data_IF_374253044811
#
_entry.id   IF_374253044811
#
_cell.length_a   1.000
_cell.length_b   1.000
_cell.length_c   1.000
_cell.angle_alpha   90.00
_cell.angle_beta   90.00
_cell.angle_gamma   90.00
#
_symmetry.space_group_name_H-M   'P 1'
#
loop_
_entity.id
_entity.type
_entity.pdbx_description
1 polymer ?
#
# COMPACT_ATOMS: atom_id res chain seq x y z
N UNK A 1 14.54 -5.21 -26.33
CA UNK A 1 12.96 -4.81 -26.11
C UNK A 1 12.90 -3.46 -26.49
N UNK A 2 12.40 -2.57 -25.75
CA UNK A 2 13.04 -0.55 -26.50
C UNK A 2 13.39 -0.27 -27.71
N UNK A 3 14.41 -1.31 -28.12
CA UNK A 3 14.94 -0.94 -29.68
C UNK A 3 14.10 -1.82 -30.25
N UNK A 4 13.85 -2.83 -30.24
CA UNK A 4 13.27 -3.12 -30.99
C UNK A 4 11.71 -3.47 -31.30
N UNK A 5 11.11 -3.12 -30.73
CA UNK A 5 9.70 -2.86 -31.13
C UNK A 5 9.16 -1.33 -30.99
N UNK A 6 10.15 -0.30 -30.75
CA UNK A 6 10.38 1.16 -31.47
C UNK A 6 9.21 1.84 -30.70
N UNK A 7 8.81 1.61 -29.45
CA UNK A 7 7.23 2.06 -29.08
C UNK A 7 7.55 4.14 -29.50
N UNK A 8 6.38 4.38 -29.51
CA UNK A 8 6.28 5.85 -29.33
C UNK A 8 6.66 6.78 -28.42
N UNK A 9 6.40 6.14 -26.80
CA UNK A 9 6.76 6.64 -25.57
C UNK A 9 6.97 5.28 -24.76
N UNK A 10 7.58 5.26 -23.39
CA UNK A 10 7.83 4.10 -22.35
C UNK A 10 7.12 4.66 -21.09
N UNK A 11 6.01 3.78 -20.72
CA UNK A 11 5.61 4.23 -19.38
C UNK A 11 6.14 3.24 -18.25
N UNK A 12 6.39 3.91 -17.45
CA UNK A 12 7.47 2.97 -16.20
C UNK A 12 6.26 2.95 -14.73
N UNK A 13 6.08 1.60 -14.50
CA UNK A 13 5.39 1.28 -13.24
C UNK A 13 6.46 1.02 -12.33
N UNK A 14 6.71 1.56 -11.08
CA UNK A 14 8.13 1.42 -10.14
C UNK A 14 9.00 0.27 -10.70
N UNK A 15 10.01 0.56 -11.53
CA UNK A 15 10.74 0.06 -12.51
C UNK A 15 11.95 0.97 -12.62
N UNK A 16 12.77 0.95 -11.64
CA UNK A 16 14.36 2.04 -11.54
C UNK A 16 15.12 1.78 -12.66
N UNK A 17 14.55 0.80 -13.34
CA UNK A 17 15.79 0.87 -14.91
C UNK A 17 15.11 1.23 -16.07
N UNK A 18 13.34 1.64 -15.85
CA UNK A 18 13.30 1.88 -17.26
C UNK A 18 13.28 2.92 -17.94
N UNK A 19 13.22 3.94 -16.81
CA UNK A 19 13.78 5.02 -17.74
C UNK A 19 15.46 5.17 -18.22
N UNK A 20 16.48 4.60 -17.32
CA UNK A 20 17.76 4.28 -18.13
C UNK A 20 17.83 3.63 -19.41
N UNK A 21 16.92 2.81 -19.98
CA UNK A 21 16.68 1.67 -20.63
C UNK A 21 16.42 2.75 -21.83
N UNK A 22 14.54 3.48 -21.69
CA UNK A 22 14.34 4.21 -22.17
C UNK A 22 15.11 5.35 -23.45
N UNK A 23 16.10 6.16 -21.84
CA UNK A 23 17.35 7.19 -22.54
C UNK A 23 17.98 6.91 -23.38
N UNK A 24 18.58 5.25 -23.46
CA UNK A 24 19.48 4.42 -24.36
C UNK A 24 18.93 4.13 -25.62
N UNK A 25 17.75 3.90 -25.59
CA UNK A 25 16.91 3.45 -26.70
C UNK A 25 16.31 4.75 -27.50
N UNK A 26 16.82 5.93 -27.05
CA UNK A 26 16.37 7.43 -27.46
C UNK A 26 14.47 7.62 -27.63
N UNK A 27 14.42 6.99 -26.91
CA UNK A 27 12.98 7.32 -26.46
C UNK A 27 12.25 7.60 -25.53
N UNK A 28 11.28 8.36 -25.44
CA UNK A 28 10.68 9.30 -24.09
C UNK A 28 9.79 8.45 -23.03
N UNK A 29 10.22 8.77 -21.84
CA UNK A 29 9.46 7.94 -20.70
C UNK A 29 8.80 8.76 -19.63
N UNK A 30 8.06 8.13 -19.41
CA UNK A 30 6.78 8.63 -18.18
C UNK A 30 6.55 7.54 -17.56
N UNK A 31 6.72 8.17 -16.15
CA UNK A 31 6.37 7.24 -14.98
C UNK A 31 5.04 7.33 -14.36
N UNK A 32 4.51 5.88 -14.05
CA UNK A 32 3.53 6.16 -13.24
C UNK A 32 3.69 5.27 -11.76
N UNK A 33 3.46 6.29 -10.73
CA UNK A 33 4.36 5.87 -9.62
C UNK A 33 3.10 6.12 -8.20
N UNK A 34 3.59 6.31 -6.86
CA UNK A 34 2.95 6.09 -5.84
C UNK A 34 3.87 7.88 -5.12
N UNK A 35 3.43 9.38 -4.99
CA UNK A 35 3.80 10.26 -4.56
C UNK A 35 4.81 10.22 -3.50
N UNK A 36 4.63 9.39 -2.61
CA UNK A 36 5.59 9.46 -1.73
C UNK A 36 7.22 8.63 -1.94
N UNK A 37 7.00 8.07 -3.05
CA UNK A 37 8.54 7.76 -3.88
C UNK A 37 9.02 8.91 -4.93
N UNK A 38 8.65 9.60 -5.14
CA UNK A 38 8.99 10.57 -5.47
C UNK A 38 9.93 11.83 -5.14
N UNK A 39 10.95 12.79 -5.62
CA UNK A 39 11.67 13.42 -4.79
C UNK A 39 10.77 14.81 -4.20
N UNK A 40 9.78 15.36 -5.15
CA UNK A 40 8.84 16.47 -4.52
C UNK A 40 8.47 15.64 -3.29
N UNK A 41 8.16 14.57 -2.28
CA UNK A 41 7.51 14.41 -1.24
C UNK A 41 8.53 14.21 -0.29
N UNK A 42 8.43 15.32 1.17
CA UNK A 42 9.67 16.14 1.48
C UNK A 42 9.27 15.18 2.66
N UNK A 43 8.47 14.69 3.08
CA UNK A 43 7.94 14.15 4.91
C UNK A 43 9.14 12.86 5.18
N UNK A 44 9.64 11.98 6.09
CA UNK A 44 9.92 11.01 6.50
C UNK A 44 8.73 9.93 6.71
N UNK A 45 8.74 9.15 5.41
CA UNK A 45 8.34 7.84 5.05
C UNK A 45 7.80 6.65 6.59
N UNK A 46 6.27 6.92 6.87
CA UNK A 46 5.86 6.31 8.13
C UNK A 46 5.88 7.46 9.47
N UNK A 47 6.51 8.23 9.23
CA UNK A 47 6.54 9.22 11.20
C UNK A 47 5.55 10.43 10.79
N UNK A 48 5.24 10.35 11.70
CA UNK A 48 5.07 11.81 12.17
C UNK A 48 6.45 12.89 12.56
N UNK A 49 6.87 13.92 12.25
CA UNK A 49 7.70 15.05 12.67
C UNK A 49 7.88 14.69 14.47
N UNK A 50 7.12 14.63 14.83
CA UNK A 50 7.20 14.28 16.44
C UNK A 50 7.39 12.72 16.98
N UNK A 51 7.11 12.04 16.40
CA UNK A 51 7.22 10.90 16.59
C UNK A 51 8.97 10.01 16.73
N UNK A 52 9.13 9.12 17.90
CA UNK A 52 10.62 9.08 18.33
C UNK A 52 11.15 7.61 17.06
N UNK A 53 12.43 8.29 16.56
CA UNK A 53 12.80 7.52 15.52
C UNK A 53 12.30 8.25 14.35
N UNK A 54 11.76 9.63 14.30
CA UNK A 54 11.63 10.41 13.04
C UNK A 54 13.41 10.47 12.07
N UNK A 55 13.72 11.18 12.87
CA UNK A 55 15.16 11.96 12.34
C UNK A 55 15.83 10.84 11.73
N UNK A 56 16.10 9.45 13.16
CA UNK A 56 16.77 8.14 12.52
C UNK A 56 16.16 7.63 11.53
N UNK A 57 14.92 7.39 11.14
CA UNK A 57 13.84 6.68 10.18
C UNK A 57 14.65 8.26 8.45
N UNK A 58 14.74 9.08 8.97
CA UNK A 58 14.96 9.88 7.28
C UNK A 58 16.68 9.89 7.30
N UNK A 59 17.58 9.63 8.01
CA UNK A 59 18.52 9.84 7.94
C UNK A 59 18.93 7.97 7.11
N UNK A 60 18.23 7.39 7.52
CA UNK A 60 18.24 5.46 7.01
C UNK A 60 17.53 5.71 5.27
N UNK A 61 16.50 6.85 5.13
CA UNK A 61 15.95 6.58 3.53
C UNK A 61 17.31 7.66 2.85
N UNK A 62 17.98 8.64 3.99
CA UNK A 62 18.35 9.42 2.32
C UNK A 62 19.63 8.81 2.13
N UNK A 63 20.14 8.04 3.12
CA UNK A 63 21.72 7.01 2.86
C UNK A 63 20.95 5.50 1.99
N UNK A 64 19.90 5.24 2.46
CA UNK A 64 19.39 4.29 1.13
C UNK A 64 19.50 4.79 -0.65
N UNK A 65 18.88 6.24 -0.39
CA UNK A 65 18.52 6.85 -1.75
C UNK A 65 20.01 6.69 -2.59
N UNK A 66 21.03 7.51 -1.62
CA UNK A 66 21.85 8.15 -2.33
C UNK A 66 23.19 6.85 -2.36
N UNK A 67 22.88 5.53 -1.23
CA UNK A 67 23.37 4.54 -1.60
C UNK A 67 23.08 4.06 -3.23
N UNK A 68 21.78 4.15 -3.60
CA UNK A 68 21.38 3.57 -4.46
C UNK A 68 21.68 4.16 -5.51
N UNK A 69 21.58 5.11 -5.67
CA UNK A 69 21.83 6.51 -6.63
C UNK A 69 23.12 5.85 -7.33
N UNK A 70 24.56 5.88 -6.16
CA UNK A 70 25.81 5.80 -6.22
C UNK A 70 26.40 4.77 -6.82
N UNK A 71 25.48 3.32 -6.52
CA UNK A 71 25.87 2.62 -7.26
C UNK A 71 25.28 2.47 -8.31
N UNK A 72 23.78 2.91 -8.67
CA UNK A 72 23.51 3.00 -10.39
C UNK A 72 24.16 3.99 -11.23
N UNK A 73 24.95 4.78 -10.64
CA UNK A 73 25.84 5.82 -11.18
C UNK A 73 27.28 5.18 -12.09
N UNK A 74 27.69 4.12 -11.24
CA UNK A 74 28.59 2.69 -11.82
C UNK A 74 28.23 2.34 -12.93
N UNK A 75 26.99 2.14 -13.43
CA UNK A 75 26.47 1.27 -14.29
C UNK A 75 26.40 2.47 -15.33
N UNK A 76 25.77 3.62 -14.84
CA UNK A 76 25.61 4.56 -15.49
C UNK A 76 26.65 5.89 -16.59
N UNK A 77 27.41 5.63 -16.08
CA UNK A 77 29.09 5.96 -16.74
C UNK A 77 29.20 4.64 -17.56
N UNK A 78 29.26 3.63 -17.81
CA UNK A 78 29.15 2.50 -18.41
C UNK A 78 28.66 2.95 -20.49
N UNK A 79 27.05 3.21 -19.50
CA UNK A 79 25.85 3.59 -20.30
C UNK A 79 25.96 4.66 -20.70
N UNK A 80 26.95 5.96 -20.88
CA UNK A 80 26.59 7.62 -20.76
C UNK A 80 25.59 8.11 -20.55
N UNK A 81 24.89 7.85 -19.51
CA UNK A 81 23.86 8.21 -18.67
C UNK A 81 24.25 9.21 -17.61
N UNK A 82 23.54 10.40 -17.76
CA UNK A 82 23.85 11.41 -16.56
C UNK A 82 23.86 11.01 -15.11
N UNK A 83 24.43 11.08 -14.50
CA UNK A 83 24.54 10.53 -13.04
C UNK A 83 23.30 11.36 -12.26
N UNK A 84 22.89 11.01 -11.08
CA UNK A 84 22.01 10.88 -10.31
C UNK A 84 22.58 10.94 -8.97
N UNK A 85 21.95 12.09 -7.89
CA UNK A 85 22.19 11.65 -6.60
C UNK A 85 21.39 11.22 -5.73
N UNK A 86 20.08 11.02 -6.26
CA UNK A 86 18.99 9.88 -5.46
C UNK A 86 18.03 9.53 -6.21
N UNK A 87 18.43 8.15 -5.64
CA UNK A 87 17.61 7.12 -7.01
C UNK A 87 16.17 7.76 -6.98
N UNK A 88 15.78 8.51 -6.03
CA UNK A 88 13.78 8.88 -6.22
C UNK A 88 13.65 9.64 -7.85
N UNK A 89 15.05 9.90 -8.16
CA UNK A 89 15.05 10.31 -9.84
C UNK A 89 14.80 10.04 -10.90
N UNK A 90 15.50 8.59 -10.61
CA UNK A 90 14.70 7.49 -11.52
C UNK A 90 13.17 7.46 -11.57
N UNK A 91 12.59 7.61 -10.64
CA UNK A 91 10.86 7.34 -10.65
C UNK A 91 10.28 8.40 -11.46
N UNK A 92 11.29 9.54 -11.70
CA UNK A 92 10.42 10.72 -12.77
C UNK A 92 10.69 10.28 -13.48
N UNK A 93 9.38 10.57 -14.71
CA UNK A 93 9.29 10.81 -16.22
C UNK A 93 9.09 12.44 -16.55
N UNK A 94 9.18 12.55 -17.95
CA UNK A 94 8.98 13.77 -18.28
C UNK A 94 7.66 14.33 -17.87
N UNK A 95 6.77 13.33 -18.06
CA UNK A 95 5.17 13.22 -17.81
C UNK A 95 5.60 11.99 -15.83
N UNK A 96 5.12 12.53 -14.65
CA UNK A 96 5.23 11.76 -13.46
C UNK A 96 3.49 11.73 -13.31
N UNK A 97 3.04 10.65 -13.55
CA UNK A 97 1.43 10.59 -12.80
C UNK A 97 1.41 9.31 -11.66
N UNK A 98 0.80 9.96 -10.81
CA UNK A 98 -0.21 9.48 -9.62
C UNK A 98 -0.86 8.34 -9.63
N UNK A 99 -1.10 7.12 -8.87
CA UNK A 99 -1.74 6.90 -8.95
C UNK A 99 -2.76 7.20 -7.22
N UNK A 100 -2.48 7.85 -6.81
CA UNK A 100 -2.69 8.52 -5.38
C UNK A 100 -3.73 9.43 -5.67
N UNK A 101 -4.04 10.52 -4.87
CA UNK A 101 -5.35 11.47 -5.06
C UNK A 101 -4.84 12.44 -3.66
N UNK A 102 -5.32 13.66 -4.07
CA UNK A 102 -4.18 15.14 -3.06
C UNK A 102 -4.94 14.54 -1.79
N UNK A 103 -6.29 14.36 -1.32
CA UNK A 103 -6.61 14.16 -0.30
C UNK A 103 -5.71 12.93 0.77
N UNK A 104 -5.48 12.09 0.04
CA UNK A 104 -4.41 10.93 0.86
C UNK A 104 -3.53 11.30 1.17
N UNK A 105 -2.84 11.52 -0.07
CA UNK A 105 -1.23 11.69 -0.12
C UNK A 105 -1.29 13.35 -0.70
N UNK A 106 -0.83 14.57 0.04
CA UNK A 106 -0.35 15.65 -0.70
C UNK A 106 0.52 15.84 -0.85
N UNK A 107 1.28 16.26 -2.35
CA UNK A 107 2.56 16.94 -2.49
C UNK A 107 2.24 18.37 -2.49
N UNK A 108 3.51 19.11 -2.71
CA UNK A 108 4.03 20.42 -2.31
C UNK A 108 2.89 21.05 -4.07
N UNK A 109 2.44 22.13 -4.03
CA UNK A 109 1.87 23.17 -5.13
C UNK A 109 2.65 22.95 -6.46
N UNK A 110 3.78 22.78 -6.31
CA UNK A 110 5.12 23.09 -7.04
C UNK A 110 5.84 22.11 -7.71
N UNK A 111 4.69 20.73 -7.29
CA UNK A 111 5.44 19.60 -7.88
C UNK A 111 4.95 19.84 -9.62
N UNK A 112 5.47 18.72 -10.75
CA UNK A 112 5.05 18.79 -11.81
C UNK A 112 4.32 17.46 -11.89
N UNK A 113 3.97 16.85 -11.04
CA UNK A 113 3.25 15.49 -11.00
C UNK A 113 1.97 15.63 -11.02
N UNK A 114 1.06 14.83 -11.99
CA UNK A 114 -0.36 14.82 -12.24
C UNK A 114 -0.75 13.51 -11.31
N UNK A 115 -1.74 14.11 -10.67
CA UNK A 115 -2.73 13.09 -9.90
C UNK A 115 -4.05 12.22 -10.94
N UNK A 116 -3.94 10.93 -10.87
CA UNK A 116 -5.52 9.97 -11.91
C UNK A 116 -5.74 9.49 -11.12
N UNK A 117 -5.46 9.76 -9.67
CA UNK A 117 -6.24 8.52 -9.16
C UNK A 117 -5.84 6.82 -8.93
N UNK A 118 -6.41 6.39 -8.07
CA UNK A 118 -6.33 4.75 -7.67
C UNK A 118 -6.80 3.81 -9.40
N UNK A 119 -5.91 2.91 -9.36
CA UNK A 119 -6.63 1.92 -10.48
C UNK A 119 -7.74 0.76 -9.65
N UNK A 120 -8.52 0.61 -10.46
CA UNK A 120 -9.67 -0.58 -10.22
C UNK A 120 -9.49 -1.50 -11.05
N UNK A 121 -8.26 -2.45 -10.83
CA UNK A 121 -8.68 -4.07 -12.11
C UNK A 121 -9.21 -4.74 -11.87
N UNK A 122 -10.88 -5.55 -12.19
CA UNK A 122 -11.81 -5.97 -12.15
C UNK A 122 -11.81 -7.39 -12.98
N UNK A 123 -11.17 -7.52 -13.80
CA UNK A 123 -10.99 -8.53 -14.66
C UNK A 123 -10.14 -9.93 -14.27
N UNK A 124 -9.92 -9.87 -13.22
CA UNK A 124 -8.85 -11.28 -12.79
C UNK A 124 -9.52 -12.26 -12.86
N UNK A 125 -9.13 -13.12 -13.00
CA UNK A 125 -9.88 -14.72 -12.89
C UNK A 125 -9.56 -14.87 -11.70
N UNK A 126 -10.87 -15.24 -10.90
CA UNK A 126 -11.37 -15.68 -9.60
C UNK A 126 -12.27 -16.63 -9.38
N UNK A 127 -12.21 -17.44 -8.45
CA UNK A 127 -13.30 -18.37 -8.08
C UNK A 127 -14.59 -17.44 -6.86
N UNK A 128 -15.38 -17.10 -7.40
CA UNK A 128 -16.25 -17.02 -6.56
C UNK A 128 -16.56 -17.74 -5.27
N UNK A 129 -16.10 -17.25 -4.13
CA UNK A 129 -16.76 -17.87 -2.57
C UNK A 129 -18.06 -17.43 -2.57
N UNK A 130 -18.46 -18.94 -2.28
CA UNK A 130 -20.02 -18.30 -1.75
C UNK A 130 -19.98 -17.86 -0.32
N UNK A 131 -20.71 -16.66 -1.07
CA UNK A 131 -20.13 -15.19 0.25
C UNK A 131 -21.26 -15.70 0.93
N UNK A 132 -22.25 -15.87 0.88
CA UNK A 132 -23.58 -16.47 1.79
C UNK A 132 -23.17 -17.30 2.86
N UNK A 133 -22.57 -18.34 2.34
CA UNK A 133 -22.08 -19.25 3.72
C UNK A 133 -21.03 -18.16 4.56
N UNK A 134 -20.47 -17.10 4.40
CA UNK A 134 -19.34 -16.52 5.01
C UNK A 134 -19.88 -15.60 5.71
N UNK A 135 -20.76 -14.47 5.60
CA UNK A 135 -21.70 -13.49 5.97
C UNK A 135 -22.62 -13.84 6.62
N UNK A 136 -23.00 -13.11 7.59
CA UNK A 136 -24.40 -13.07 8.96
C UNK A 136 -23.94 -11.78 9.09
N UNK A 137 -25.56 -11.08 8.97
CA UNK A 137 -25.95 -9.89 9.13
C UNK A 137 -25.70 -9.56 10.06
N UNK A 138 -25.86 -10.72 11.29
CA UNK A 138 -25.65 -10.85 12.66
C UNK A 138 -24.26 -10.40 13.33
N UNK A 139 -23.60 -11.02 12.43
CA UNK A 139 -21.88 -10.58 13.01
C UNK A 139 -20.81 -10.02 12.45
N UNK A 140 -19.80 -8.94 12.91
CA UNK A 140 -19.20 -8.12 12.04
C UNK A 140 -18.08 -8.95 11.33
N UNK A 141 -17.63 -9.14 10.10
CA UNK A 141 -16.84 -9.34 9.11
C UNK A 141 -15.80 -8.68 8.86
N UNK A 142 -14.40 -8.75 9.28
CA UNK A 142 -13.43 -8.91 9.12
C UNK A 142 -12.37 -9.19 7.98
N UNK A 143 -11.86 -8.91 7.39
CA UNK A 143 -10.42 -9.43 6.41
C UNK A 143 -9.30 -8.81 6.70
N UNK A 144 -8.56 -10.01 6.69
CA UNK A 144 -6.77 -9.95 6.86
C UNK A 144 -6.12 -10.62 5.62
N UNK A 145 -5.47 -9.71 5.33
CA UNK A 145 -4.43 -9.98 3.71
C UNK A 145 -3.40 -9.53 4.04
N UNK A 146 -1.95 -9.63 4.03
CA UNK A 146 -0.62 -9.16 3.33
C UNK A 146 -0.65 -9.46 2.11
N UNK A 147 -1.20 -9.65 1.28
CA UNK A 147 -0.42 -9.78 -0.11
C UNK A 147 0.23 -10.76 -0.54
N UNK A 148 0.77 -10.81 -1.32
CA UNK A 148 2.18 -11.49 -1.48
C UNK A 148 3.20 -11.33 -0.71
N UNK A 149 3.19 -10.22 0.21
CA UNK A 149 4.41 -9.87 1.81
C UNK A 149 3.97 -11.73 2.53
N UNK A 150 5.43 -11.89 3.07
CA UNK A 150 5.60 -13.08 3.37
C UNK A 150 5.75 -12.32 5.27
N UNK A 151 4.78 -13.13 6.03
CA UNK A 151 4.67 -12.53 7.54
C UNK A 151 4.36 -13.78 8.19
N UNK A 152 4.82 -13.81 8.99
CA UNK A 152 4.70 -14.93 10.41
C UNK A 152 3.40 -15.43 10.54
N UNK A 153 3.38 -16.97 10.39
CA UNK A 153 1.99 -17.71 10.51
C UNK A 153 1.76 -17.12 12.25
N UNK A 154 2.31 -16.99 13.59
CA UNK A 154 2.63 -16.41 14.54
C UNK A 154 1.32 -15.22 14.89
N UNK A 155 2.07 -14.24 13.35
CA UNK A 155 1.49 -12.87 13.73
C UNK A 155 0.20 -12.83 12.93
N UNK A 156 -0.13 -13.78 12.32
CA UNK A 156 -1.33 -13.75 11.66
C UNK A 156 -2.43 -14.31 12.57
N UNK A 157 -1.80 -15.56 13.07
CA UNK A 157 -2.85 -16.44 14.06
C UNK A 157 -3.17 -15.29 15.31
N UNK A 158 -2.40 -14.52 15.95
CA UNK A 158 -2.41 -13.58 17.07
C UNK A 158 -3.49 -12.55 16.56
N UNK A 159 -3.31 -12.10 15.49
CA UNK A 159 -4.42 -11.22 14.80
C UNK A 159 -6.08 -12.03 14.90
N UNK A 160 -5.91 -12.91 14.06
CA UNK A 160 -7.30 -13.43 13.89
C UNK A 160 -7.89 -13.92 15.24
N UNK A 161 -7.21 -14.72 15.97
CA UNK A 161 -7.38 -14.71 17.62
C UNK A 161 -8.18 -13.60 18.14
N UNK A 162 -7.47 -12.25 18.11
CA UNK A 162 -8.25 -11.39 18.75
C UNK A 162 -9.29 -11.00 18.23
N UNK A 163 -9.17 -10.83 16.98
CA UNK A 163 -10.35 -10.82 15.61
C UNK A 163 -11.90 -11.82 16.12
N UNK A 164 -11.52 -12.98 16.35
CA UNK A 164 -12.64 -13.84 16.74
C UNK A 164 -13.43 -13.80 17.93
N UNK A 165 -12.06 -13.28 19.10
CA UNK A 165 -12.55 -13.00 19.99
C UNK A 165 -13.61 -11.23 20.27
N UNK A 166 -13.07 -10.69 19.59
CA UNK A 166 -13.68 -9.25 19.62
C UNK A 166 -15.24 -9.33 18.79
N UNK A 167 -15.30 -10.99 18.30
CA UNK A 167 -16.70 -11.04 17.88
C UNK A 167 -17.12 -11.38 16.15
N UNK A 168 -15.64 -11.28 15.12
CA UNK A 168 -15.83 -11.07 14.46
C UNK A 168 -15.77 -12.39 13.42
N UNK A 169 -16.41 -12.32 12.31
CA UNK A 169 -16.15 -13.35 11.33
C UNK A 169 -15.04 -13.08 10.48
N UNK A 170 -13.93 -13.88 10.41
CA UNK A 170 -12.87 -13.72 9.77
C UNK A 170 -12.34 -14.37 8.05
N UNK A 171 -12.43 -13.74 7.59
CA UNK A 171 -11.62 -13.90 6.21
C UNK A 171 -10.01 -14.11 6.20
N UNK A 172 -9.17 -14.62 6.04
CA UNK A 172 -7.95 -14.64 5.34
C UNK A 172 -7.78 -14.87 4.40
N UNK A 173 -7.47 -13.82 3.27
CA UNK A 173 -6.29 -13.86 2.22
C UNK A 173 -5.24 -14.45 2.09
N UNK A 174 -4.55 -15.40 2.25
CA UNK A 174 -3.33 -15.84 2.02
C UNK A 174 -2.42 -15.38 0.90
N UNK A 175 -2.85 -14.56 0.07
CA UNK A 175 -2.09 -14.25 -1.34
C UNK A 175 -0.88 -14.93 -1.36
N UNK A 176 -1.21 -16.33 -1.87
CA UNK A 176 -0.54 -17.48 -2.33
C UNK A 176 -0.02 -17.91 -1.69
N UNK A 177 0.33 -17.59 0.04
CA UNK A 177 1.22 -18.62 0.58
C UNK A 177 0.47 -19.81 1.20
N UNK A 178 0.42 -20.66 0.14
CA UNK A 178 -0.15 -22.15 0.80
C UNK A 178 0.16 -22.53 2.08
N UNK A 179 1.52 -23.09 2.68
CA UNK A 179 1.42 -23.23 3.83
C UNK A 179 1.00 -22.47 5.24
N UNK A 180 0.50 -20.96 4.21
CA UNK A 180 0.07 -20.80 5.88
C UNK A 180 -1.61 -20.92 5.68
N UNK A 181 -2.23 -21.78 4.87
CA UNK A 181 -3.37 -22.16 5.24
C UNK A 181 -3.30 -23.76 5.73
N UNK A 182 -2.53 -24.19 5.87
CA UNK A 182 -1.98 -25.16 6.64
C UNK A 182 -1.84 -25.33 8.24
N UNK A 183 -0.64 -23.77 8.15
CA UNK A 183 -0.49 -23.40 9.81
C UNK A 183 -1.49 -23.16 10.39
N UNK A 184 -2.38 -22.19 9.79
CA UNK A 184 -3.13 -21.90 10.90
C UNK A 184 -4.77 -22.86 10.97
N UNK A 185 -4.81 -23.31 12.29
CA UNK A 185 -5.84 -24.11 12.68
C UNK A 185 -7.16 -23.69 12.18
N UNK A 186 -7.89 -24.75 12.03
CA UNK A 186 -9.43 -24.46 11.73
C UNK A 186 -10.38 -23.72 13.06
N UNK A 187 -10.74 -22.78 13.19
CA UNK A 187 -11.84 -22.12 13.98
C UNK A 187 -13.32 -21.82 13.38
N UNK A 188 -14.52 -21.72 14.14
CA UNK A 188 -15.39 -21.23 13.96
C UNK A 188 -15.61 -20.08 13.45
N UNK A 189 -15.91 -19.67 12.46
CA UNK A 189 -16.22 -18.25 11.73
C UNK A 189 -14.57 -17.78 11.00
N UNK A 190 -14.11 -18.54 11.05
CA UNK A 190 -12.51 -18.40 10.23
C UNK A 190 -12.94 -19.41 8.87
N UNK A 191 -12.68 -18.43 7.85
CA UNK A 191 -12.28 -18.72 6.60
C UNK A 191 -10.91 -18.59 5.86
N UNK A 192 -10.78 -19.37 5.10
CA UNK A 192 -9.42 -19.30 4.52
C UNK A 192 -8.91 -19.27 3.19
N UNK A 193 -8.78 -18.59 2.39
CA UNK A 193 -8.64 -18.77 0.88
C UNK A 193 -6.89 -18.46 0.19
N UNK A 194 -6.67 -19.37 -0.44
CA UNK A 194 -5.82 -18.89 -0.70
C UNK A 194 -4.69 -17.45 -1.80
N UNK A 195 -6.01 -16.94 -2.54
CA UNK A 195 -6.65 -15.65 -3.14
C UNK A 195 -8.14 -15.81 -3.15
N UNK A 196 -8.50 -14.64 -2.34
CA UNK A 196 -9.71 -13.82 -1.97
C UNK A 196 -9.93 -13.03 -2.96
N UNK A 197 -11.00 -12.92 -3.92
CA UNK A 197 -11.50 -11.77 -4.53
C UNK A 197 -11.59 -10.48 -3.59
N UNK A 198 -11.24 -9.97 -3.09
CA UNK A 198 -11.00 -8.72 -2.26
C UNK A 198 -11.98 -7.60 -2.84
N UNK A 199 -12.02 -7.41 -3.74
CA UNK A 199 -13.13 -6.36 -4.02
C UNK A 199 -14.47 -6.63 -4.53
N UNK A 200 -15.06 -7.84 -4.39
CA UNK A 200 -16.01 -8.59 -4.33
C UNK A 200 -16.51 -8.91 -2.80
N UNK A 201 -15.46 -9.11 -1.65
CA UNK A 201 -15.81 -9.06 -0.72
C UNK A 201 -15.72 -7.82 0.65
N UNK A 202 -15.31 -7.08 0.24
CA UNK A 202 -15.09 -5.71 0.28
C UNK A 202 -16.74 -4.92 1.16
N UNK A 203 -17.48 -4.82 -0.03
CA UNK A 203 -18.69 -4.93 0.07
C UNK A 203 -19.35 -4.96 1.86
N UNK A 204 -19.38 -6.01 1.99
CA UNK A 204 -19.50 -7.36 3.37
C UNK A 204 -19.02 -6.95 4.59
N UNK A 205 -17.40 -6.57 4.46
CA UNK A 205 -16.60 -6.25 5.31
C UNK A 205 -16.46 -4.93 6.63
N UNK A 206 -17.03 -4.91 7.59
CA UNK A 206 -16.44 -4.13 8.73
C UNK A 206 -15.31 -3.39 9.00
N UNK A 207 -14.30 -4.23 8.32
CA UNK A 207 -12.56 -4.01 8.50
C UNK A 207 -11.74 -4.88 7.94
N UNK A 208 -10.80 -4.11 7.40
CA UNK A 208 -9.85 -4.78 6.97
C UNK A 208 -8.47 -4.68 7.65
N UNK A 209 -7.90 -5.75 7.95
CA UNK A 209 -6.48 -6.14 8.24
C UNK A 209 -5.51 -5.92 7.47
N UNK A 210 -4.75 -5.32 6.77
CA UNK A 210 -3.76 -5.40 5.70
C UNK A 210 -1.94 -5.03 6.01
N UNK A 211 -1.18 -5.43 5.18
CA UNK A 211 0.25 -4.85 4.89
C UNK A 211 -0.10 -3.47 4.71
N UNK A 212 -0.60 -2.99 4.07
CA UNK A 212 -1.21 -1.36 4.12
C UNK A 212 -0.51 -1.16 2.43
N UNK A 213 -0.11 -1.70 1.58
CA UNK A 213 -0.43 -1.85 -0.14
C UNK A 213 -1.81 -1.03 -0.50
N UNK A 214 -1.20 0.48 -1.06
CA UNK A 214 -2.15 1.67 -1.67
C UNK A 214 -3.45 1.00 -2.10
N UNK A 215 -3.04 -0.36 -3.02
CA UNK A 215 -4.03 -0.70 -4.13
C UNK A 215 -5.34 -1.25 -3.25
N UNK A 216 -5.32 -1.99 -1.78
CA UNK A 216 -5.79 -2.39 -1.38
C UNK A 216 -6.89 -1.46 -0.58
N UNK A 217 -5.74 -0.54 0.08
CA UNK A 217 -6.33 0.74 0.97
C UNK A 217 -7.18 1.27 -0.11
N UNK A 218 -7.16 1.34 -0.88
CA UNK A 218 -7.94 2.83 -1.85
C UNK A 218 -9.32 1.66 -2.71
N UNK A 219 -9.59 0.64 -2.81
CA UNK A 219 -10.28 -0.04 -2.70
C UNK A 219 -11.27 -0.43 -1.27
N UNK A 220 -10.53 -0.61 -0.31
CA UNK A 220 -11.09 -0.08 1.02
C UNK A 220 -11.84 0.93 1.29
N UNK A 221 -11.44 2.36 1.19
CA UNK A 221 -11.66 3.50 0.94
C UNK A 221 -12.60 3.37 0.04
N UNK A 222 -13.07 3.08 -1.03
CA UNK A 222 -14.35 3.52 -2.26
C UNK A 222 -14.95 2.52 -1.06
N UNK A 223 -14.58 1.56 -0.95
CA UNK A 223 -16.53 0.78 0.02
C UNK A 223 -16.21 1.04 1.42
N UNK A 224 -15.35 1.83 1.61
CA UNK A 224 -16.22 2.71 3.03
C UNK A 224 -16.06 1.86 4.16
N UNK A 225 -14.73 0.52 4.24
CA UNK A 225 -14.63 -0.12 5.11
C UNK A 225 -13.02 0.26 5.84
N UNK A 226 -12.98 0.30 7.04
CA UNK A 226 -11.99 1.12 7.80
C UNK A 226 -11.01 0.21 7.77
N UNK A 227 -9.41 0.33 7.87
CA UNK A 227 -8.23 0.01 7.48
C UNK A 227 -7.52 -0.11 8.60
N UNK A 228 -6.98 -1.00 9.24
CA UNK A 228 -5.57 -1.51 10.27
C UNK A 228 -4.36 -1.98 9.52
N UNK A 229 -3.20 -1.12 9.66
CA UNK A 229 -1.76 -1.35 8.87
C UNK A 229 -0.93 -1.57 9.64
N UNK A 230 -0.35 -3.08 9.31
CA UNK A 230 1.07 -3.46 10.09
C UNK A 230 1.34 -3.86 8.78
N UNK A 231 2.66 -3.12 8.33
CA UNK A 231 3.57 -3.04 7.44
C UNK A 231 4.66 -3.73 7.14
N UNK A 232 5.30 -3.85 6.58
CA UNK A 232 6.47 -4.81 6.03
C UNK A 232 7.30 -3.77 5.28
N UNK A 233 7.20 -2.67 4.92
CA UNK A 233 7.94 -1.44 4.55
C UNK A 233 7.71 -0.01 4.96
N UNK A 234 8.88 0.89 4.72
CA UNK A 234 8.22 2.42 4.95
C UNK A 234 7.29 3.21 4.46
N UNK A 235 6.91 2.68 3.26
CA UNK A 235 5.96 3.28 2.28
C UNK A 235 4.64 2.60 2.88
N UNK A 236 4.43 1.67 3.19
CA UNK A 236 3.21 0.91 3.62
C UNK A 236 3.13 1.58 5.23
N UNK A 237 4.05 1.97 5.87
CA UNK A 237 4.08 2.50 7.25
C UNK A 237 3.55 3.79 6.86
N UNK A 238 3.61 4.39 5.73
CA UNK A 238 2.87 5.65 5.12
C UNK A 238 1.79 6.18 5.04
N UNK A 239 1.17 5.08 4.44
CA UNK A 239 -0.19 4.44 3.99
C UNK A 239 -0.79 4.35 4.91
N UNK A 240 -0.59 3.93 6.31
CA UNK A 240 -0.72 3.73 7.53
C UNK A 240 -0.52 4.87 8.12
N UNK A 241 -0.02 6.06 8.04
CA UNK A 241 -0.35 7.35 8.49
C UNK A 241 -1.20 8.65 7.80
N UNK A 242 -1.06 8.15 6.18
CA UNK A 242 -2.26 8.87 5.29
C UNK A 242 -3.86 8.54 6.07
N UNK A 243 -4.17 6.88 6.35
CA UNK A 243 -5.16 6.90 6.98
C UNK A 243 -5.35 7.47 8.51
N UNK A 244 -4.22 7.52 9.03
CA UNK A 244 -4.78 8.35 10.24
C UNK A 244 -5.08 9.31 10.31
N UNK A 245 -4.44 10.52 9.07
CA UNK A 245 -4.32 11.73 9.09
C UNK A 245 -5.88 11.94 8.25
N UNK A 246 -6.34 10.70 7.79
CA UNK A 246 -7.59 11.06 6.73
C UNK A 246 -9.05 10.86 8.11
N UNK A 247 -8.76 10.04 8.97
CA UNK A 247 -9.39 9.37 10.20
C UNK A 247 -10.33 7.96 9.95
N UNK A 248 -9.63 7.55 8.57
CA UNK A 248 -10.10 6.33 7.29
C UNK A 248 -9.85 4.83 8.12
N UNK A 249 -8.56 5.09 8.93
CA UNK A 249 -7.72 3.89 9.25
C UNK A 249 -6.66 4.13 10.77
N UNK A 250 -5.83 3.32 11.16
CA UNK A 250 -4.46 3.39 12.00
C UNK A 250 -3.54 2.61 12.02
N UNK A 251 -2.43 2.92 11.89
CA UNK A 251 -1.25 1.68 12.28
C UNK A 251 -1.39 0.96 13.54
N UNK A 252 -1.55 -0.50 13.02
CA UNK A 252 -0.92 -1.25 14.55
C UNK A 252 -0.45 -1.22 14.90
N UNK A 253 1.38 -1.21 14.74
CA UNK A 253 2.40 -1.10 15.35
C UNK A 253 2.60 0.52 15.97
N UNK A 254 3.61 0.41 16.82
CA UNK A 254 4.68 1.65 17.17
C UNK A 254 5.70 2.05 15.56
N UNK A 255 5.97 2.95 15.09
CA UNK A 255 7.05 3.10 14.00
C UNK A 255 8.00 3.00 14.70
N UNK A 256 8.87 1.74 14.00
CA UNK A 256 10.14 1.22 13.89
C UNK A 256 10.85 1.70 12.78
N UNK A 257 11.92 2.56 12.85
CA UNK A 257 13.22 2.99 11.84
C UNK A 257 13.98 1.74 11.22
N UNK A 258 13.05 1.74 10.08
CA UNK A 258 13.43 0.63 8.96
C UNK A 258 15.04 0.37 8.41
N UNK A 259 15.53 -0.87 8.23
CA UNK A 259 17.15 -0.84 7.81
C UNK A 259 16.74 -1.84 6.83
N UNK A 260 16.02 -2.18 6.18
CA UNK A 260 16.50 -3.73 5.11
C UNK A 260 15.64 -4.82 5.64
N UNK A 261 15.06 -5.22 6.97
CA UNK A 261 14.64 -5.94 7.48
C UNK A 261 12.98 -5.83 8.24
N UNK A 262 11.77 -6.24 7.68
CA UNK A 262 10.42 -6.46 7.89
C UNK A 262 10.37 -7.03 9.21
N UNK A 263 11.21 -7.19 9.97
CA UNK A 263 10.96 -8.13 11.39
C UNK A 263 11.16 -7.35 11.96
N UNK A 264 11.26 -5.65 11.75
CA UNK A 264 11.44 -4.76 13.07
C UNK A 264 9.95 -4.12 13.06
N UNK A 265 8.81 -4.34 12.56
CA UNK A 265 7.46 -4.23 12.12
C UNK A 265 6.89 -5.76 13.09
N UNK A 266 7.06 -6.68 12.51
CA UNK A 266 6.62 -8.43 13.19
C UNK A 266 7.18 -7.75 15.01
N UNK A 267 8.38 -7.49 15.33
CA UNK A 267 8.82 -7.65 16.58
C UNK A 267 8.02 -6.32 17.05
N UNK A 268 7.36 -5.35 16.19
CA UNK A 268 6.55 -4.24 17.36
C UNK A 268 5.57 -4.91 17.84
N UNK A 269 4.62 -6.01 16.28
CA UNK A 269 3.52 -6.11 16.68
C UNK A 269 3.54 -6.98 17.91
N UNK A 270 4.57 -7.86 17.93
CA UNK A 270 4.39 -9.03 19.31
C UNK A 270 4.86 -8.55 20.28
N UNK A 271 5.40 -7.04 20.51
CA UNK A 271 5.55 -6.58 21.85
C UNK A 271 4.45 -5.97 22.02
N UNK A 272 3.22 -5.80 21.28
CA UNK A 272 1.99 -4.92 21.46
C UNK A 272 0.94 -6.14 21.90
N UNK A 273 0.52 -5.52 23.71
CA UNK A 273 -0.42 -6.52 23.83
C UNK A 273 -1.33 -6.72 22.96
N UNK A 274 -2.38 -8.27 23.38
CA UNK A 274 -3.50 -8.31 22.50
C UNK A 274 -4.54 -7.57 23.23
N UNK A 275 -4.69 -7.09 24.10
CA UNK A 275 -5.75 -5.47 24.70
C UNK A 275 -5.03 -4.58 23.99
N UNK A 276 -4.30 -3.98 23.68
CA UNK A 276 -3.95 -2.39 22.95
C UNK A 276 -3.82 -2.95 21.79
N UNK A 277 -4.52 -3.66 21.04
CA UNK A 277 -4.59 -4.14 19.42
C UNK A 277 -5.91 -4.31 19.40
N UNK A 278 -6.85 -5.09 20.42
CA UNK A 278 -8.05 -4.86 20.60
C UNK A 278 -9.09 -2.95 20.36
N UNK A 279 -7.68 -2.75 21.41
CA UNK A 279 -8.19 -1.41 21.65
C UNK A 279 -8.08 -0.34 20.51
N UNK A 280 -7.12 -0.49 19.86
CA UNK A 280 -7.24 0.20 18.65
C UNK A 280 -7.53 0.02 17.63
N UNK A 281 -8.09 -1.22 17.44
CA UNK A 281 -9.74 -1.62 16.85
C UNK A 281 -10.51 -1.15 16.77
N UNK A 282 -11.12 -1.32 18.42
CA UNK A 282 -12.95 -0.32 18.78
C UNK A 282 -12.81 0.84 18.78
N UNK A 283 -10.97 1.48 19.17
CA UNK A 283 -11.18 3.01 18.76
C UNK A 283 -11.29 3.52 17.14
N UNK A 284 -11.41 2.77 16.24
CA UNK A 284 -11.20 3.34 15.40
C UNK A 284 -12.67 2.56 14.58
N UNK A 285 -13.22 1.29 14.84
CA UNK A 285 -14.61 0.67 14.57
C UNK A 285 -15.62 1.00 15.26
N UNK A 286 -15.38 1.64 16.42
CA UNK A 286 -16.93 2.64 17.67
C UNK A 286 -16.38 4.09 17.20
N UNK A 287 -15.61 4.82 16.56
CA UNK A 287 -15.70 6.12 16.12
C UNK A 287 -16.80 6.59 15.20
N UNK A 288 -17.45 7.17 15.46
CA UNK A 288 -18.48 7.99 14.43
C UNK A 288 -17.90 8.71 13.14
N UNK A 289 -16.94 9.46 13.99
CA UNK A 289 -16.32 10.01 12.64
C UNK A 289 -15.46 9.16 11.59
N UNK A 290 -15.06 7.60 11.91
CA UNK A 290 -14.28 6.95 11.01
C UNK A 290 -15.07 7.14 9.77
N UNK A 291 -16.64 6.20 10.40
CA UNK A 291 -17.60 6.52 9.26
C UNK A 291 -18.04 7.51 7.97
N UNK A 292 -18.05 9.00 9.23
CA UNK A 292 -18.29 10.70 8.34
C UNK A 292 -16.73 10.36 7.28
N UNK A 293 -15.57 9.90 7.67
CA UNK A 293 -14.39 10.20 6.61
C UNK A 293 -14.57 9.39 5.94
N UNK A 294 -14.47 7.99 6.19
CA UNK A 294 -14.89 7.32 4.84
C UNK A 294 -16.24 7.35 4.04
N UNK A 295 -16.95 7.63 4.11
CA UNK A 295 -18.05 8.68 3.39
C UNK A 295 -17.77 9.18 2.47
N UNK A 296 -16.70 10.88 2.79
CA UNK A 296 -15.91 11.65 2.37
C UNK A 296 -14.95 11.00 1.51
N UNK A 297 -14.26 10.02 1.62
CA UNK A 297 -12.82 9.49 1.33
C UNK A 297 -13.96 8.99 -0.49
N UNK A 298 -14.55 7.86 0.00
CA UNK A 298 -15.03 6.85 -1.09
C UNK A 298 -15.89 7.92 -2.08
N UNK A 299 -16.41 8.91 -1.28
CA UNK A 299 -17.04 10.51 -2.82
C UNK A 299 -15.85 10.94 -3.72
N UNK A 300 -14.73 11.04 -3.12
CA UNK A 300 -13.21 11.90 -4.00
C UNK A 300 -12.86 10.99 -4.38
N UNK A 301 -12.42 9.21 -4.30
CA UNK A 301 -12.24 8.16 -4.72
C UNK A 301 -12.67 8.16 -5.94
N UNK A 302 -13.88 8.03 -6.05
CA UNK A 302 -15.34 7.96 -7.34
C UNK A 302 -15.13 8.85 -8.32
N UNK A 303 -14.57 10.45 -8.47
CA UNK A 303 -14.43 11.40 -9.04
C UNK A 303 -13.47 11.11 -9.93
N UNK A 304 -11.91 10.09 -9.59
CA UNK A 304 -11.12 10.09 -10.64
C UNK A 304 -11.65 8.31 -11.69
N UNK A 305 -10.55 8.49 -12.50
CA UNK A 305 -10.82 7.32 -13.82
C UNK A 305 -9.88 7.00 -14.40
N UNK A 306 -8.64 6.78 -13.24
CA UNK A 306 -7.45 6.60 -13.67
C UNK A 306 -7.19 5.99 -15.04
N UNK A 307 -7.59 5.01 -15.64
CA UNK A 307 -7.60 4.19 -16.73
C UNK A 307 -7.96 5.53 -17.82
N UNK A 308 -9.16 6.27 -18.06
CA UNK A 308 -9.27 7.22 -18.87
C UNK A 308 -8.46 8.41 -18.68
N UNK A 309 -8.13 9.15 -17.61
CA UNK A 309 -7.00 9.67 -17.54
C UNK A 309 -5.69 9.45 -17.97
N UNK A 310 -5.45 8.40 -17.48
CA UNK A 310 -3.75 8.17 -18.66
C UNK A 310 -3.94 7.84 -19.74
N UNK A 311 -5.75 7.55 -20.54
CA UNK A 311 -5.40 7.06 -21.89
C UNK A 311 -5.67 8.73 -22.78
N UNK A 312 -6.24 9.22 -22.28
CA UNK A 312 -6.11 10.51 -22.86
C UNK A 312 -4.90 11.60 -22.57
N UNK A 313 -3.65 11.67 -21.62
CA UNK A 313 -2.98 12.10 -21.29
C UNK A 313 -2.16 11.72 -22.54
N UNK A 314 -2.15 10.48 -22.50
CA UNK A 314 -1.17 9.37 -23.49
C UNK A 314 -1.40 9.72 -25.01
N UNK A 315 -2.69 10.19 -24.96
CA UNK A 315 -2.86 10.40 -26.51
C UNK A 315 -2.30 12.12 -27.03
N UNK A 316 -2.28 12.90 -25.75
CA UNK A 316 -2.01 14.02 -25.83
C UNK A 316 -0.49 14.01 -26.10
#
# INVERSE_FOLDING_TARGET
>A
LIRKEKPDRVIGVFRFTAKASAQIAGIPYDSLICGCMTPDFNQVLGYRENEIGYQRQGEFLNNFYCYVAGKMNRVFRAMRVSPIDDMRDLFKGERTFLWDFPEFLPLPSKSDTKYLGPFFWKKWPYYLPDIYKIINDNIPFAIVSFGTGDVSSKIIQKIIKILLKMGYSVLLAAGGHAELLKTIPDKPRLYKYLFAPIHHILPYASLIITHGGQMTIFESLLHKVPVVVMPLQPEQLHNGLCLERTGCGCRLVIPEPFRGNKNVYSKALYDTSDTDIEAKIKKLTNNPQTSICLKKMSEKIKKYNCTENLTKMTEE
#
